data_IF_721857679457
#
_entry.id   IF_721857679457
#
_cell.length_a   1.000
_cell.length_b   1.000
_cell.length_c   1.000
_cell.angle_alpha   90.00
_cell.angle_beta   90.00
_cell.angle_gamma   90.00
#
_symmetry.space_group_name_H-M   'P 1'
#
loop_
_entity.id
_entity.type
_entity.pdbx_description
1 polymer ?
#
# COMPACT_ATOMS: atom_id res chain seq x y z
N UNK A 1 11.25 -4.60 -20.82
CA UNK A 1 11.13 -4.31 -19.47
C UNK A 1 9.78 -3.81 -18.50
N UNK A 2 9.47 -5.46 -18.17
CA UNK A 2 8.06 -5.02 -17.03
C UNK A 2 8.96 -4.01 -15.64
N UNK A 3 8.07 -3.13 -16.43
CA UNK A 3 8.28 -2.13 -15.13
C UNK A 3 7.47 -2.98 -13.83
N UNK A 4 8.36 -2.72 -12.53
CA UNK A 4 7.40 -3.21 -10.91
C UNK A 4 6.60 -2.35 -10.63
N UNK A 5 5.90 -3.32 -10.48
CA UNK A 5 4.82 -2.33 -9.59
C UNK A 5 5.29 -1.67 -8.48
N UNK A 6 5.18 0.01 -8.12
CA UNK A 6 5.75 0.39 -7.05
C UNK A 6 5.00 1.07 -6.01
N UNK A 7 4.61 0.33 -4.88
CA UNK A 7 3.59 0.49 -3.92
C UNK A 7 4.61 1.35 -2.52
N UNK A 8 3.81 2.71 -2.78
CA UNK A 8 4.67 3.67 -1.75
C UNK A 8 3.25 3.47 -0.70
N UNK A 9 3.70 3.89 0.53
CA UNK A 9 2.98 3.71 1.62
C UNK A 9 3.59 5.05 2.49
N UNK A 10 2.69 6.16 3.59
CA UNK A 10 2.61 7.09 3.80
C UNK A 10 3.60 6.21 5.42
N UNK A 11 4.45 6.73 6.25
CA UNK A 11 5.07 6.14 7.41
C UNK A 11 4.84 7.40 8.01
N UNK A 12 4.30 8.51 7.78
CA UNK A 12 4.11 9.61 8.72
C UNK A 12 3.30 9.43 10.06
N UNK A 13 3.72 10.12 11.07
CA UNK A 13 3.44 9.92 12.49
C UNK A 13 1.79 10.26 12.67
N UNK A 14 1.06 10.77 11.93
CA UNK A 14 -1.01 10.57 11.66
C UNK A 14 -1.42 9.35 10.69
N UNK A 15 -0.46 8.89 9.50
CA UNK A 15 -0.93 7.69 9.43
C UNK A 15 -0.66 6.57 10.16
N UNK A 16 0.62 6.66 10.93
CA UNK A 16 1.08 5.30 11.91
C UNK A 16 0.10 5.10 13.43
N UNK A 17 -0.47 6.59 13.83
CA UNK A 17 -1.04 6.77 14.64
C UNK A 17 -2.91 6.10 13.69
N UNK A 18 -3.13 6.09 12.57
CA UNK A 18 -4.27 5.83 11.91
C UNK A 18 -4.27 4.01 11.52
N UNK A 19 -3.22 3.54 11.98
CA UNK A 19 -2.58 1.96 11.86
C UNK A 19 -2.01 1.76 10.38
N UNK A 20 -1.28 2.07 9.73
CA UNK A 20 -0.09 2.25 8.96
C UNK A 20 0.67 0.97 8.89
N UNK A 21 1.03 0.32 10.08
CA UNK A 21 1.33 -0.55 10.24
C UNK A 21 1.06 -1.27 9.99
N UNK A 22 -0.32 -1.89 10.62
CA UNK A 22 -1.11 -3.20 10.21
C UNK A 22 -0.84 -3.70 9.00
N UNK A 23 -1.50 -2.14 7.82
CA UNK A 23 -1.56 -2.03 6.64
C UNK A 23 -0.71 -3.00 5.87
N UNK A 24 0.95 -2.29 6.08
CA UNK A 24 2.18 -2.35 5.69
C UNK A 24 2.96 -3.87 6.01
N UNK A 25 2.16 -4.41 7.42
CA UNK A 25 1.96 -6.02 7.41
C UNK A 25 1.30 -6.83 6.50
N UNK A 26 0.57 -6.36 6.10
CA UNK A 26 -0.61 -7.24 5.48
C UNK A 26 -0.62 -6.90 3.86
N UNK A 27 0.43 -6.07 3.59
CA UNK A 27 0.77 -6.32 2.04
C UNK A 27 2.03 -7.06 2.02
N UNK A 28 3.28 -6.97 2.82
CA UNK A 28 4.14 -7.93 2.86
C UNK A 28 3.75 -9.07 3.09
N UNK A 29 2.81 -9.84 3.91
CA UNK A 29 1.83 -11.29 3.94
C UNK A 29 1.68 -11.23 2.67
N UNK A 30 0.84 -10.65 1.99
CA UNK A 30 0.16 -10.86 0.48
C UNK A 30 1.21 -10.83 -0.38
N UNK A 31 2.31 -9.98 -0.78
CA UNK A 31 3.29 -10.02 -2.17
C UNK A 31 3.96 -11.35 -1.47
N UNK A 32 4.09 -11.80 -0.45
CA UNK A 32 4.87 -13.12 0.12
C UNK A 32 4.04 -14.14 -0.43
N UNK A 33 2.84 -14.37 0.12
CA UNK A 33 2.16 -15.51 -0.41
C UNK A 33 1.69 -15.94 -1.85
N UNK A 34 1.59 -14.62 -2.68
CA UNK A 34 1.20 -14.67 -4.07
C UNK A 34 2.56 -14.32 -4.86
N UNK A 35 4.15 -15.04 -4.43
CA UNK A 35 4.81 -14.68 -4.70
C UNK A 35 5.49 -13.25 -5.86
N UNK A 36 4.86 -12.55 -5.31
CA UNK A 36 4.85 -11.29 -6.01
C UNK A 36 5.90 -10.00 -6.10
N UNK A 37 7.07 -10.62 -4.39
CA UNK A 37 7.70 -10.07 -3.74
C UNK A 37 9.06 -9.77 -4.80
N UNK A 38 9.27 -10.11 -6.45
CA UNK A 38 10.20 -9.94 -7.35
C UNK A 38 9.83 -9.03 -8.03
N UNK A 39 8.27 -8.91 -8.12
CA UNK A 39 7.78 -8.18 -9.28
C UNK A 39 7.47 -6.58 -8.71
N UNK A 40 7.32 -6.50 -7.35
CA UNK A 40 7.02 -5.54 -6.91
C UNK A 40 8.16 -4.23 -5.78
N UNK A 41 7.88 -3.53 -6.28
CA UNK A 41 9.03 -2.12 -5.69
C UNK A 41 8.23 -1.57 -4.72
N UNK A 42 8.43 -1.89 -3.31
CA UNK A 42 7.98 -1.33 -1.78
C UNK A 42 9.19 -0.40 -1.32
N UNK A 43 7.92 0.88 -1.29
CA UNK A 43 8.73 2.20 -0.82
C UNK A 43 7.86 2.65 0.26
N UNK A 44 8.14 3.78 1.88
CA UNK A 44 7.93 4.36 2.39
C UNK A 44 8.48 5.97 1.71
N UNK A 45 6.84 6.77 2.25
CA UNK A 45 7.19 8.29 1.94
C UNK A 45 6.53 8.74 3.35
N UNK A 46 7.33 10.16 3.51
CA UNK A 46 6.57 11.06 4.64
C UNK A 46 5.90 11.65 4.37
N UNK A 47 5.25 13.06 4.36
CA UNK A 47 4.20 13.94 4.39
C UNK A 47 4.03 13.70 2.79
N UNK A 48 2.75 13.29 3.00
CA UNK A 48 1.48 13.25 1.98
C UNK A 48 0.57 14.93 1.56
N UNK A 49 0.25 15.49 2.14
CA UNK A 49 -0.31 16.52 2.64
C UNK A 49 -1.95 16.09 2.83
N UNK A 50 -2.22 15.11 3.23
CA UNK A 50 -3.32 14.80 3.83
C UNK A 50 -3.71 13.51 4.45
N UNK A 51 -3.04 14.52 5.18
CA UNK A 51 -2.74 13.35 6.77
C UNK A 51 -4.29 13.24 7.75
N UNK A 52 -5.36 14.30 7.33
CA UNK A 52 -6.26 14.03 7.80
C UNK A 52 -7.25 12.66 7.02
N UNK A 53 -6.86 12.17 5.49
CA UNK A 53 -7.27 11.28 5.21
C UNK A 53 -6.42 9.93 5.02
N UNK A 54 -5.92 9.99 6.37
CA UNK A 54 -4.84 8.61 6.79
C UNK A 54 -5.53 7.35 7.12
N UNK A 55 -4.59 5.73 7.08
CA UNK A 55 -3.49 6.16 5.91
C UNK A 55 -3.21 6.06 4.79
N UNK A 56 -2.22 6.59 3.91
CA UNK A 56 -1.80 6.95 3.33
C UNK A 56 -1.18 5.80 2.44
N UNK A 57 -1.90 5.19 0.78
CA UNK A 57 -0.63 4.48 0.42
C UNK A 57 -1.12 4.91 -1.44
N UNK A 58 -0.29 4.94 -2.35
CA UNK A 58 0.08 4.72 -3.81
C UNK A 58 0.47 3.69 -4.27
N UNK A 59 -0.16 3.33 -5.12
CA UNK A 59 0.16 1.90 -6.41
C UNK A 59 0.11 2.50 -7.81
N UNK A 60 1.72 2.48 -8.04
CA UNK A 60 1.78 3.20 -9.25
C UNK A 60 1.72 4.30 -9.48
N UNK A 61 0.32 4.89 -9.93
CA UNK A 61 -0.02 6.33 -9.99
C UNK A 61 -1.15 6.57 -9.56
N UNK A 62 -1.80 5.37 -8.67
CA UNK A 62 -3.09 5.47 -8.04
C UNK A 62 -3.25 5.67 -6.35
N UNK A 63 -3.70 6.67 -5.92
CA UNK A 63 -3.62 7.14 -4.78
C UNK A 63 -5.13 6.65 -4.26
N UNK A 64 -4.88 6.21 -2.84
CA UNK A 64 -5.46 5.42 -1.75
C UNK A 64 -5.22 6.12 -0.66
N UNK A 65 -6.74 6.34 0.38
CA UNK A 65 -6.66 7.05 1.68
C UNK A 65 -7.48 6.78 2.49
N UNK A 66 -7.45 6.67 3.36
CA UNK A 66 -8.90 5.66 4.64
C UNK A 66 -8.22 4.46 4.52
N UNK A 67 -7.16 4.05 4.02
CA UNK A 67 -7.55 2.41 4.12
C UNK A 67 -7.34 1.58 5.32
N UNK A 68 -8.10 0.40 5.29
CA UNK A 68 -7.98 -0.44 6.20
C UNK A 68 -7.85 -2.00 5.87
N UNK A 69 -7.27 -3.18 6.74
CA UNK A 69 -7.14 -4.34 6.14
C UNK A 69 -8.00 -4.94 4.82
N UNK A 70 -9.39 -4.83 5.54
CA UNK A 70 -10.22 -5.13 4.28
C UNK A 70 -10.57 -4.31 3.23
N UNK A 71 -10.17 -3.15 2.76
CA UNK A 71 -9.74 -2.28 1.78
C UNK A 71 -8.33 -2.38 0.47
N UNK A 72 -7.06 -2.38 1.77
CA UNK A 72 -6.06 -2.87 1.32
C UNK A 72 -6.32 -4.32 0.14
N UNK A 73 -6.75 -5.39 1.00
CA UNK A 73 -6.98 -6.69 0.37
C UNK A 73 -7.33 -6.50 -1.24
N UNK A 74 -8.81 -5.77 -0.82
CA UNK A 74 -9.13 -5.27 -2.10
C UNK A 74 -8.74 -4.66 -3.29
N UNK A 75 -7.71 -3.88 -2.47
CA UNK A 75 -7.50 -2.77 -3.43
C UNK A 75 -6.10 -3.80 -4.35
N UNK A 76 -4.87 -4.36 -3.10
CA UNK A 76 -4.05 -5.44 -3.96
C UNK A 76 -5.19 -6.30 -5.06
N UNK A 77 -5.97 -6.93 -4.75
CA UNK A 77 -6.85 -8.38 -5.49
C UNK A 77 -7.32 -7.24 -6.87
N UNK A 78 -7.54 -6.38 -6.79
CA UNK A 78 -7.70 -5.66 -8.27
C UNK A 78 -6.54 -5.09 -8.83
N UNK A 79 -5.65 -4.71 -8.38
CA UNK A 79 -4.59 -4.23 -9.01
C UNK A 79 -3.73 -5.50 -9.64
N UNK A 80 -3.80 -6.48 -8.93
CA UNK A 80 -3.44 -8.09 -9.56
C UNK A 80 -3.73 -8.87 -10.13
N UNK A 81 -5.04 -9.06 -9.61
CA UNK A 81 -5.26 -9.78 -10.51
C UNK A 81 -7.11 -9.70 -11.25
N UNK A 82 -7.34 -8.43 -10.82
CA UNK A 82 -8.84 -7.56 -11.82
C UNK A 82 -10.06 -8.47 -11.94
N UNK A 83 -10.07 -8.90 -10.23
CA UNK A 83 -11.29 -9.40 -10.38
C UNK A 83 -12.39 -8.31 -9.69
#
# INVERSE_FOLDING_TARGET
MKSKTVITICLGSSCYRRGNQTILEVIKNYLTENELSSSVEFKGQLCTDKCTEGPNLTIDETKYSGLDINSIVKVLNHHFYKI
#
